data_IF_459193702614
#
_entry.id   IF_459193702614
#
_cell.length_a   1.000
_cell.length_b   1.000
_cell.length_c   1.000
_cell.angle_alpha   90.00
_cell.angle_beta   90.00
_cell.angle_gamma   90.00
#
_symmetry.space_group_name_H-M   'P 1'
#
loop_
_entity.id
_entity.type
_entity.pdbx_description
1 polymer ?
#
# COMPACT_ATOMS: atom_id res chain seq x y z
N UNK A 1 -14.31 1.04 16.53
CA UNK A 1 -13.85 1.20 17.98
C UNK A 1 -12.47 2.13 18.31
N UNK A 2 -12.72 2.40 19.37
CA UNK A 2 -11.94 3.48 19.48
C UNK A 2 -10.61 2.67 20.51
N UNK A 3 -9.45 2.72 19.29
CA UNK A 3 -8.41 1.97 19.95
C UNK A 3 -7.76 2.75 22.02
N UNK A 4 -7.81 2.04 22.62
CA UNK A 4 -6.79 2.29 23.75
C UNK A 4 -5.90 2.90 23.70
N UNK A 5 -5.14 3.48 24.44
CA UNK A 5 -3.89 4.55 24.18
C UNK A 5 -2.92 3.05 24.12
N UNK A 6 -2.49 2.16 24.93
CA UNK A 6 -1.60 1.05 24.23
C UNK A 6 -1.62 1.35 22.78
N UNK A 7 -2.22 0.89 22.42
CA UNK A 7 -2.83 0.22 21.37
C UNK A 7 -2.66 0.87 20.13
N UNK A 8 -3.09 2.38 20.59
CA UNK A 8 -2.53 3.23 19.60
C UNK A 8 -1.30 3.86 19.43
N UNK A 9 -0.27 3.58 20.41
CA UNK A 9 1.23 3.75 20.28
C UNK A 9 1.98 2.29 20.01
N UNK A 10 1.14 1.17 20.29
CA UNK A 10 1.54 -0.38 19.66
C UNK A 10 1.46 0.22 17.72
N UNK A 11 0.67 0.03 17.39
CA UNK A 11 0.51 0.98 16.02
C UNK A 11 0.93 1.95 15.67
N UNK A 12 1.34 3.03 16.08
CA UNK A 12 2.18 4.40 15.68
C UNK A 12 3.84 3.40 15.82
N UNK A 13 4.34 2.53 16.80
CA UNK A 13 5.41 2.18 16.66
C UNK A 13 5.61 1.04 15.37
N UNK A 14 4.40 0.45 14.90
CA UNK A 14 4.76 -0.70 14.20
C UNK A 14 4.56 0.07 12.26
N UNK A 15 3.53 1.54 12.68
CA UNK A 15 3.89 1.88 11.15
C UNK A 15 4.79 3.04 11.08
N UNK A 16 5.68 3.44 12.34
CA UNK A 16 7.25 4.36 12.06
C UNK A 16 8.22 3.19 11.53
N UNK A 17 8.12 1.61 12.08
CA UNK A 17 8.89 0.47 11.41
C UNK A 17 8.70 -0.24 10.03
N UNK A 18 7.33 0.55 9.13
CA UNK A 18 7.18 0.44 7.91
C UNK A 18 7.18 1.67 7.08
N UNK A 19 8.16 2.69 7.85
CA UNK A 19 8.95 4.32 7.30
C UNK A 19 7.44 4.83 6.93
N UNK A 20 6.32 4.64 7.39
CA UNK A 20 4.61 5.05 6.79
C UNK A 20 4.99 6.69 6.93
N UNK A 21 4.25 7.81 6.19
CA UNK A 21 4.42 9.26 6.29
C UNK A 21 3.67 9.79 7.61
N UNK A 22 4.37 10.11 7.99
CA UNK A 22 3.32 10.67 9.43
C UNK A 22 2.01 11.07 9.82
N UNK A 23 1.53 11.62 8.53
CA UNK A 23 0.35 12.08 8.29
C UNK A 23 -0.50 10.76 8.44
N UNK A 24 -0.18 9.58 7.62
CA UNK A 24 -0.98 8.57 7.51
C UNK A 24 -1.01 7.79 9.47
N UNK A 25 0.20 8.11 10.48
CA UNK A 25 0.43 7.37 10.93
C UNK A 25 -0.77 8.01 12.17
N UNK A 26 -0.40 9.51 11.94
CA UNK A 26 -1.84 10.95 12.60
C UNK A 26 -2.97 10.31 12.81
N UNK A 27 -3.63 9.77 11.29
CA UNK A 27 -5.06 9.63 10.86
C UNK A 27 -5.30 7.98 11.40
N UNK A 28 -4.18 7.26 11.66
CA UNK A 28 -4.39 5.92 12.05
C UNK A 28 -4.52 5.71 13.48
N UNK A 29 -3.81 6.31 13.68
CA UNK A 29 -3.33 6.43 15.73
C UNK A 29 -4.11 7.51 16.73
N UNK A 30 -4.14 8.77 16.20
CA UNK A 30 -5.13 9.79 16.53
C UNK A 30 -3.60 10.89 17.45
N UNK A 31 -2.15 10.33 17.01
CA UNK A 31 -0.81 10.93 17.64
C UNK A 31 -0.89 12.10 17.18
N UNK A 32 -0.11 12.99 18.15
CA UNK A 32 -0.10 13.90 17.02
C UNK A 32 1.50 14.09 16.35
N UNK A 33 1.52 14.85 15.31
CA UNK A 33 2.24 14.93 14.14
C UNK A 33 3.56 14.72 14.52
N UNK A 34 3.90 16.28 15.88
CA UNK A 34 4.92 16.25 16.62
C UNK A 34 5.28 15.31 17.37
N UNK A 35 4.73 14.54 17.84
CA UNK A 35 5.43 13.10 18.74
C UNK A 35 5.85 12.23 17.59
N UNK A 36 5.11 12.09 16.76
CA UNK A 36 5.70 10.86 15.74
C UNK A 36 7.12 11.34 15.13
N UNK A 37 6.71 12.64 14.64
CA UNK A 37 8.10 12.87 13.67
C UNK A 37 9.16 12.66 14.88
N UNK A 38 8.92 13.16 16.39
CA UNK A 38 10.31 13.08 17.15
C UNK A 38 10.60 11.35 17.10
N UNK A 39 10.00 11.14 17.48
CA UNK A 39 9.89 9.25 17.48
C UNK A 39 10.31 8.33 16.50
N UNK A 40 9.92 9.05 14.82
CA UNK A 40 10.98 8.73 14.08
C UNK A 40 12.11 8.72 13.93
N UNK A 41 12.35 10.39 13.89
CA UNK A 41 14.14 10.60 14.24
C UNK A 41 14.89 9.88 15.06
N UNK A 42 14.24 10.24 16.17
CA UNK A 42 15.28 8.91 17.14
C UNK A 42 14.85 7.20 16.60
N UNK A 43 13.93 6.35 15.87
CA UNK A 43 13.86 5.55 15.56
C UNK A 43 15.45 5.23 14.19
N UNK A 44 14.95 6.48 13.13
CA UNK A 44 15.51 5.97 12.10
C UNK A 44 16.95 7.16 11.75
N UNK A 45 17.21 7.69 13.13
CA UNK A 45 18.43 8.63 12.75
C UNK A 45 18.34 9.72 11.32
N UNK A 46 17.30 10.07 10.94
CA UNK A 46 16.73 10.90 9.77
C UNK A 46 15.37 11.40 9.70
N UNK A 47 15.72 12.38 8.66
CA UNK A 47 14.08 12.91 8.55
C UNK A 47 12.82 12.09 8.16
N UNK A 48 11.50 12.12 8.56
CA UNK A 48 11.04 11.26 7.84
C UNK A 48 10.76 11.55 6.04
N UNK A 49 10.22 10.98 5.78
CA UNK A 49 9.97 10.93 4.21
C UNK A 49 9.09 12.31 3.94
N UNK A 50 9.37 13.50 3.32
CA UNK A 50 8.72 14.70 2.85
C UNK A 50 8.01 13.92 1.40
N UNK A 51 7.12 15.88 1.22
CA UNK A 51 6.36 15.31 0.36
C UNK A 51 4.78 14.91 0.70
N UNK A 52 4.29 15.31 -0.53
CA UNK A 52 2.58 15.07 -0.75
C UNK A 52 1.99 13.54 -0.93
N UNK A 53 0.85 13.42 -0.47
CA UNK A 53 0.86 11.74 -1.01
C UNK A 53 0.23 11.57 -2.25
N UNK A 54 0.81 10.71 -3.38
CA UNK A 54 -0.28 10.68 -4.40
C UNK A 54 -1.60 10.92 -4.35
N UNK A 55 -1.73 11.80 -5.44
CA UNK A 55 -3.32 12.18 -5.91
C UNK A 55 -4.43 11.27 -6.54
N UNK A 56 -3.60 10.84 -7.76
CA UNK A 56 -4.10 9.53 -9.01
C UNK A 56 -3.77 8.62 -8.72
N UNK A 57 -4.03 7.33 -9.07
CA UNK A 57 -3.67 6.08 -9.95
C UNK A 57 -2.91 6.38 -10.62
N UNK A 58 -2.80 7.13 -11.47
CA UNK A 58 -2.31 7.01 -13.22
C UNK A 58 -0.71 6.76 -13.22
N UNK A 59 -0.16 7.24 -12.31
CA UNK A 59 1.34 6.50 -12.07
C UNK A 59 1.52 5.04 -11.71
N UNK A 60 0.49 3.92 -11.19
CA UNK A 60 0.71 2.87 -11.74
C UNK A 60 1.12 2.24 -13.07
N UNK A 61 0.03 3.04 -13.95
CA UNK A 61 -0.07 2.84 -15.04
C UNK A 61 1.28 2.88 -16.04
N UNK A 62 2.13 3.55 -15.71
CA UNK A 62 3.47 4.13 -16.32
C UNK A 62 4.41 3.63 -17.04
N UNK A 63 4.56 1.99 -16.19
CA UNK A 63 5.35 1.03 -16.80
C UNK A 63 4.49 -0.48 -16.17
N UNK A 64 5.15 -1.19 -16.64
CA UNK A 64 4.56 -3.08 -16.50
C UNK A 64 5.24 -3.22 -14.79
N UNK A 65 6.38 -2.60 -14.60
CA UNK A 65 6.90 -2.82 -13.03
C UNK A 65 5.92 -2.76 -12.29
N UNK A 66 5.19 -1.64 -12.87
CA UNK A 66 4.53 -0.75 -11.62
C UNK A 66 2.96 -1.28 -11.73
N UNK A 67 2.46 -1.58 -12.13
CA UNK A 67 1.38 -2.31 -13.12
C UNK A 67 1.13 -3.60 -11.94
N UNK A 68 2.27 -4.22 -12.25
CA UNK A 68 2.60 -5.59 -11.73
C UNK A 68 2.97 -6.04 -10.02
N UNK A 69 3.53 -5.01 -9.38
CA UNK A 69 3.47 -4.82 -8.10
C UNK A 69 2.26 -3.93 -7.64
N UNK A 70 1.37 -3.33 -8.29
CA UNK A 70 0.21 -2.72 -7.45
C UNK A 70 -0.98 -4.00 -7.86
N UNK A 71 -0.88 -4.81 -8.53
CA UNK A 71 -1.95 -5.68 -8.83
C UNK A 71 -1.83 -6.79 -7.77
N UNK A 72 -0.41 -7.52 -7.60
CA UNK A 72 0.03 -8.03 -6.21
C UNK A 72 -0.14 -7.63 -4.92
N UNK A 73 0.32 -6.85 -4.74
CA UNK A 73 -0.49 -5.79 -3.70
C UNK A 73 -1.76 -5.59 -3.11
N UNK A 74 -2.74 -5.38 -3.98
CA UNK A 74 -4.10 -5.46 -4.51
C UNK A 74 -4.78 -6.98 -3.90
N UNK A 75 -4.23 -7.90 -4.63
CA UNK A 75 -4.62 -9.36 -4.81
C UNK A 75 -4.09 -9.80 -3.17
N UNK A 76 -2.92 -9.56 -2.60
CA UNK A 76 -2.94 -9.47 -0.95
C UNK A 76 -3.65 -8.94 -0.33
N UNK A 77 -4.00 -7.77 -0.02
CA UNK A 77 -4.76 -7.05 0.58
C UNK A 77 -6.25 -7.30 0.35
N UNK A 78 -7.41 -7.67 -0.74
CA UNK A 78 -7.96 -8.60 -1.14
C UNK A 78 -8.42 -10.34 -0.34
N UNK A 79 -7.42 -10.23 -0.33
CA UNK A 79 -7.82 -11.72 0.60
C UNK A 79 -7.43 -11.92 2.11
N UNK A 80 -6.61 -10.76 2.68
CA UNK A 80 -6.65 -10.46 3.97
C UNK A 80 -7.79 -9.83 4.25
N UNK A 81 -8.10 -10.69 5.77
CA UNK A 81 -9.57 -11.12 6.16
C UNK A 81 -9.59 -10.11 7.79
N UNK A 82 -9.60 -8.82 7.77
CA UNK A 82 -9.47 -8.46 9.18
C UNK A 82 -10.40 -7.24 9.13
N UNK A 83 -11.18 -6.84 10.27
CA UNK A 83 -12.31 -5.50 10.44
C UNK A 83 -11.48 -5.04 10.04
N UNK A 84 -10.40 -4.47 10.57
CA UNK A 84 -9.92 -3.22 10.28
C UNK A 84 -8.69 -2.99 9.17
N UNK A 85 -9.20 -1.92 8.11
CA UNK A 85 -8.46 -1.66 7.53
C UNK A 85 -6.53 -1.51 7.44
N UNK A 86 -6.58 -0.27 8.33
CA UNK A 86 -5.06 -0.66 8.88
C UNK A 86 -4.05 -1.59 9.35
N UNK A 87 -4.69 -2.81 9.82
CA UNK A 87 -4.07 -3.83 9.95
C UNK A 87 -4.35 -4.90 8.33
N UNK A 88 -5.32 -5.01 7.69
CA UNK A 88 -5.34 -5.70 6.51
C UNK A 88 -4.07 -4.82 5.27
N UNK A 89 -3.92 -3.31 5.67
CA UNK A 89 -2.65 -2.92 4.69
C UNK A 89 -1.23 -3.17 5.59
N UNK A 90 -0.88 -3.40 6.22
CA UNK A 90 -0.12 -4.01 7.38
C UNK A 90 0.47 -5.13 6.62
N UNK A 91 -0.48 -5.88 6.73
CA UNK A 91 -0.39 -7.52 6.50
C UNK A 91 -0.34 -7.87 5.25
N UNK A 92 -1.21 -7.30 4.08
CA UNK A 92 -0.25 -7.26 2.99
C UNK A 92 0.65 -6.98 2.40
N UNK A 93 1.26 -5.67 2.89
CA UNK A 93 2.51 -5.10 2.58
C UNK A 93 3.36 -5.57 2.82
N UNK A 94 3.38 -6.11 4.22
CA UNK A 94 4.61 -6.90 4.48
C UNK A 94 4.68 -8.32 3.57
N UNK A 95 3.27 -9.11 3.49
CA UNK A 95 3.25 -10.23 2.55
C UNK A 95 3.97 -9.97 0.78
N UNK A 96 3.42 -8.37 0.43
CA UNK A 96 3.94 -7.90 -0.75
C UNK A 96 5.59 -7.73 -0.66
N UNK A 97 6.15 -7.02 0.39
CA UNK A 97 7.76 -6.59 0.61
C UNK A 97 7.95 -8.23 0.33
N UNK A 98 7.97 -8.70 1.13
CA UNK A 98 8.33 -10.38 1.20
C UNK A 98 8.38 -11.04 0.26
N UNK A 99 7.26 -11.06 -0.68
CA UNK A 99 7.21 -11.77 -2.02
C UNK A 99 8.71 -10.91 -2.96
N UNK A 100 8.41 -9.70 -2.86
CA UNK A 100 9.22 -8.91 -3.87
C UNK A 100 10.96 -9.56 -3.32
N UNK A 101 10.96 -9.05 -1.79
CA UNK A 101 12.18 -9.25 -1.78
C UNK A 101 12.89 -10.86 -2.17
N UNK A 102 12.04 -11.85 -1.95
CA UNK A 102 12.01 -13.60 -1.68
C UNK A 102 12.50 -13.47 -3.33
N UNK A 103 11.71 -13.14 -3.81
CA UNK A 103 11.24 -13.49 -5.79
C UNK A 103 12.28 -12.80 -6.52
N UNK A 104 12.61 -11.13 -6.78
CA UNK A 104 12.90 -10.31 -7.13
C UNK A 104 14.33 -10.09 -7.04
N UNK A 105 14.40 -10.51 -5.79
CA UNK A 105 15.63 -10.21 -4.89
C UNK A 105 16.23 -8.80 -5.36
N UNK A 106 15.10 -7.88 -5.52
CA UNK A 106 15.13 -6.26 -5.48
C UNK A 106 14.27 -5.43 -4.25
N UNK A 107 14.40 -4.40 -4.03
CA UNK A 107 13.12 -3.61 -2.93
C UNK A 107 11.63 -3.69 -4.10
N UNK A 108 11.13 -3.41 -2.96
CA UNK A 108 9.98 -3.31 -3.55
C UNK A 108 9.79 -1.52 -4.20
N UNK A 109 8.98 -1.39 -5.47
CA UNK A 109 8.50 -0.04 -5.83
C UNK A 109 7.54 0.52 -5.03
N UNK A 110 6.69 0.11 -4.28
CA UNK A 110 5.69 0.73 -3.67
C UNK A 110 6.55 0.73 -2.45
N UNK A 111 6.54 1.86 -1.43
CA UNK A 111 6.41 1.49 0.23
C UNK A 111 5.38 1.63 1.05
N UNK A 112 5.52 1.11 2.15
CA UNK A 112 4.55 0.97 2.63
C UNK A 112 3.21 2.52 2.60
N UNK A 113 3.68 3.47 2.54
CA UNK A 113 3.00 5.07 2.22
C UNK A 113 2.16 4.79 1.03
N UNK A 114 2.79 4.87 -0.04
CA UNK A 114 2.48 4.19 -1.75
C UNK A 114 1.20 3.03 -1.57
N UNK A 115 1.34 2.06 -0.99
CA UNK A 115 0.99 1.21 -0.71
C UNK A 115 -0.63 1.04 -0.45
N UNK A 116 -0.70 1.89 1.00
CA UNK A 116 -2.10 2.68 2.17
C UNK A 116 -2.39 3.57 0.83
N UNK A 117 -2.13 4.10 -0.10
CA UNK A 117 -3.12 4.84 -1.20
C UNK A 117 -3.74 3.98 -1.96
N UNK A 118 -2.97 2.80 -2.43
CA UNK A 118 -3.43 1.81 -3.56
C UNK A 118 -4.73 1.40 -2.66
N UNK A 119 -4.29 0.60 -1.53
CA UNK A 119 -5.72 0.28 -1.10
C UNK A 119 -6.29 0.94 -0.36
N UNK A 120 -6.78 2.22 -0.39
CA UNK A 120 -7.55 2.99 -0.35
C UNK A 120 -8.43 3.63 -1.48
N UNK A 121 -7.30 3.14 -2.66
CA UNK A 121 -8.01 3.32 -4.15
C UNK A 121 -9.42 2.20 -4.04
N UNK A 122 -8.27 0.77 -3.98
CA UNK A 122 -9.47 -0.22 -3.88
C UNK A 122 -10.76 -0.58 -3.40
N UNK A 123 -10.55 -0.04 -1.77
CA UNK A 123 -11.52 -0.11 -1.12
C UNK A 123 -12.81 0.96 -1.76
N UNK A 124 -12.54 2.11 -2.62
CA UNK A 124 -13.30 2.99 -3.09
C UNK A 124 -13.75 2.76 -4.34
N UNK A 125 -13.13 1.91 -4.95
CA UNK A 125 -13.70 1.15 -6.03
C UNK A 125 -12.71 1.86 -7.64
N UNK A 126 -12.13 2.75 -7.06
CA UNK A 126 -11.14 3.35 -7.83
C UNK A 126 -10.40 2.16 -9.09
N UNK A 127 -9.52 1.50 -8.32
CA UNK A 127 -9.22 0.32 -8.64
C UNK A 127 -9.54 -0.98 -8.21
N UNK A 128 -10.06 -1.52 -9.29
CA UNK A 128 -10.27 -3.14 -9.67
C UNK A 128 -9.57 -3.95 -9.83
N UNK A 129 -9.88 -5.04 -9.46
CA UNK A 129 -8.98 -6.17 -9.82
C UNK A 129 -9.76 -6.87 -10.46
N UNK A 130 -9.13 -7.29 -11.93
CA UNK A 130 -10.49 -7.98 -12.64
C UNK A 130 -9.11 -9.40 -13.11
N UNK A 131 -10.48 -10.09 -13.79
CA UNK A 131 -9.23 -11.36 -14.75
C UNK A 131 -8.96 -10.87 -16.37
N UNK A 132 -8.09 -10.98 -16.82
CA UNK A 132 -7.60 -11.43 -18.45
C UNK A 132 -9.09 -11.83 -18.90
N UNK A 133 -9.34 -11.09 -20.15
CA UNK A 133 -10.34 -11.86 -21.03
C UNK A 133 -9.41 -13.39 -21.44
N UNK A 134 -8.16 -13.04 -21.98
CA UNK A 134 -7.71 -13.82 -23.05
C UNK A 134 -6.86 -15.46 -21.57
N UNK A 135 -5.83 -14.85 -20.90
CA UNK A 135 -4.66 -15.68 -20.07
C UNK A 135 -5.47 -15.98 -18.68
N UNK A 136 -6.25 -14.99 -18.40
CA UNK A 136 -7.15 -15.05 -16.90
C UNK A 136 -6.35 -14.83 -15.74
N UNK A 137 -4.80 -14.37 -16.25
CA UNK A 137 -4.03 -13.58 -14.50
C UNK A 137 -5.27 -12.22 -14.18
N UNK A 138 -4.68 -12.01 -13.16
CA UNK A 138 -5.36 -10.80 -12.33
C UNK A 138 -4.30 -9.98 -12.50
N UNK A 139 -5.45 -8.34 -13.31
CA UNK A 139 -5.01 -7.33 -13.26
C UNK A 139 -5.41 -6.13 -12.84
N UNK A 140 -5.08 -5.17 -12.92
CA UNK A 140 -5.76 -4.20 -11.62
C UNK A 140 -5.67 -3.01 -12.84
N UNK A 141 -7.30 -2.24 -12.69
CA UNK A 141 -7.36 -1.49 -13.85
C UNK A 141 -8.23 -0.40 -12.53
N UNK A 142 -8.02 1.11 -13.74
CA UNK A 142 -8.93 2.39 -13.31
C UNK A 142 -9.79 2.75 -13.91
N UNK A 143 -10.04 1.90 -15.47
CA UNK A 143 -10.76 2.63 -15.95
C UNK A 143 -11.54 1.30 -16.81
N UNK A 144 -12.73 1.32 -17.27
CA UNK A 144 -13.69 0.38 -17.85
C UNK A 144 -13.14 -0.41 -19.05
N UNK A 145 -12.87 0.59 -19.62
CA UNK A 145 -11.88 0.32 -21.06
C UNK A 145 -11.05 -0.72 -21.37
N UNK A 146 -10.51 -0.73 -20.00
CA UNK A 146 -9.12 -1.62 -19.85
C UNK A 146 -9.58 -3.36 -19.52
N UNK A 147 -10.41 -3.02 -19.22
CA UNK A 147 -11.33 -4.87 -19.09
C UNK A 147 -10.87 -5.82 -19.44
N UNK A 148 -10.68 -5.85 -20.81
CA UNK A 148 -10.89 -6.99 -22.13
C UNK A 148 -9.31 -7.49 -22.03
N UNK A 149 -8.25 -7.37 -22.38
CA UNK A 149 -7.23 -7.56 -22.43
C UNK A 149 -5.72 -7.20 -20.92
N UNK A 150 -5.00 -7.84 -21.10
CA UNK A 150 -3.93 -7.30 -19.80
C UNK A 150 -2.40 -6.79 -21.15
N UNK A 151 -1.83 -6.20 -20.45
CA UNK A 151 -1.10 -5.95 -20.84
C UNK A 151 -0.05 -6.84 -22.00
N UNK A 152 0.21 -7.94 -21.40
CA UNK A 152 1.11 -8.88 -22.14
C UNK A 152 0.44 -9.50 -23.11
N UNK A 153 -0.57 -9.92 -22.76
CA UNK A 153 -1.44 -10.73 -24.09
C UNK A 153 -2.02 -9.44 -25.17
N UNK A 154 -1.87 -8.31 -24.97
CA UNK A 154 -1.22 -7.01 -25.74
C UNK A 154 -0.54 -6.99 -27.14
N UNK A 155 0.80 -7.85 -26.85
CA UNK A 155 1.55 -7.93 -27.58
C UNK A 155 1.44 -9.42 -27.91
#
# INVERSE_FOLDING_TARGET
MSLNIIERHALAIELLSLEARINIISNETGLSPKILRKAFVDMHKRSPPSGLLKVNSNFIYKSFIRTKEATLFVFFFRIEIHDEFIRRCINAYRRYEGYILKVYKVRPFFDFSDSWMIAKWSECGILKLVRCGHCRSAKLINNEQQQNVCCICKY
#
